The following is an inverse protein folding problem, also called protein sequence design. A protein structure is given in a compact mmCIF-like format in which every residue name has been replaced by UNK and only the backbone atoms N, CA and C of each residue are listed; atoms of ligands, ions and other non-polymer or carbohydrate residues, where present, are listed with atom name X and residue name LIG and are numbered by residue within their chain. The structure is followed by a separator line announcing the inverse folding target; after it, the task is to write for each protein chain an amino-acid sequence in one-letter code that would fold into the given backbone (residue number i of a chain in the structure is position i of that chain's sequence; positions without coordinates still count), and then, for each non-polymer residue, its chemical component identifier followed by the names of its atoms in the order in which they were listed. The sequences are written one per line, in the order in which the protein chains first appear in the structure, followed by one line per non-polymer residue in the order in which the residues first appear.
data_IF_338074270945
#
_entry.id   IF_338074270945
#
_cell.length_a   1.000
_cell.length_b   1.000
_cell.length_c   1.000
_cell.angle_alpha   90.00
_cell.angle_beta   90.00
_cell.angle_gamma   90.00
#
_symmetry.space_group_name_H-M   'P 1'
#
loop_
_entity.id
_entity.type
_entity.pdbx_description
1 polymer ?
#
# COMPACT_ATOMS: atom_id res chain seq x y z
N UNK A 1 -5.41 -23.60 -14.02
CA UNK A 1 -5.44 -23.72 -12.68
C UNK A 1 -3.91 -22.65 -12.84
N UNK A 2 -3.50 -21.76 -11.95
CA UNK A 2 -2.30 -21.10 -12.51
C UNK A 2 -1.15 -21.94 -11.45
N UNK A 3 0.06 -21.26 -12.15
CA UNK A 3 0.99 -21.99 -11.31
C UNK A 3 1.59 -21.74 -10.40
N UNK A 4 1.68 -22.92 -8.99
CA UNK A 4 2.01 -22.72 -7.68
C UNK A 4 3.14 -21.88 -7.61
N UNK A 5 3.10 -20.43 -6.90
CA UNK A 5 3.89 -19.84 -6.45
C UNK A 5 4.13 -19.95 -5.49
N UNK A 6 6.16 -19.95 -4.96
CA UNK A 6 6.37 -20.13 -3.76
C UNK A 6 5.09 -19.65 -2.72
N UNK A 7 5.06 -20.55 -2.11
CA UNK A 7 3.81 -20.58 -1.32
C UNK A 7 4.38 -18.93 0.04
N UNK A 8 5.69 -18.79 -0.01
CA UNK A 8 5.74 -17.83 1.03
C UNK A 8 5.59 -16.48 0.22
N UNK A 9 5.80 -16.34 -1.29
CA UNK A 9 5.44 -15.03 -1.54
C UNK A 9 3.73 -15.07 -1.99
N UNK A 10 3.00 -15.74 -1.86
CA UNK A 10 1.47 -15.82 -1.33
C UNK A 10 1.43 -15.29 -0.46
N UNK A 11 1.91 -15.56 0.80
CA UNK A 11 1.76 -15.76 2.12
C UNK A 11 1.53 -14.24 1.81
N UNK A 12 2.95 -13.65 1.81
CA UNK A 12 3.19 -12.08 1.95
C UNK A 12 2.34 -10.95 1.24
N UNK A 13 1.60 -11.77 -0.17
CA UNK A 13 0.66 -11.04 -0.88
C UNK A 13 -0.66 -10.65 0.33
N UNK A 14 -1.13 -12.12 0.68
CA UNK A 14 -2.39 -11.79 1.77
C UNK A 14 -2.24 -10.85 2.46
N UNK A 15 -0.63 -11.24 3.37
CA UNK A 15 -0.50 -10.48 4.28
C UNK A 15 -0.10 -9.36 4.21
N UNK A 16 0.36 -8.49 3.02
CA UNK A 16 0.20 -7.15 2.93
C UNK A 16 -0.96 -6.94 2.56
N UNK A 17 -2.01 -7.43 1.75
CA UNK A 17 -2.91 -6.72 1.71
C UNK A 17 -4.23 -6.74 2.94
N UNK A 18 -4.27 -7.22 3.67
CA UNK A 18 -4.64 -7.56 4.75
C UNK A 18 -4.60 -6.37 6.10
N UNK A 19 -3.26 -6.49 5.84
CA UNK A 19 -2.58 -4.97 6.79
C UNK A 19 -2.83 -3.48 6.37
N UNK A 20 -2.85 -3.77 5.01
CA UNK A 20 -3.14 -2.56 3.86
C UNK A 20 -4.93 -2.37 4.20
N UNK A 21 -5.28 -3.30 4.47
CA UNK A 21 -6.82 -3.37 4.72
C UNK A 21 -7.05 -2.71 5.96
N UNK A 22 -6.51 -2.99 6.85
CA UNK A 22 -6.78 -2.51 8.13
C UNK A 22 -6.08 -1.26 8.46
N UNK A 23 -4.83 -0.83 7.58
CA UNK A 23 -4.76 0.50 8.11
C UNK A 23 -5.31 1.58 7.04
N UNK A 24 -5.82 1.00 5.98
CA UNK A 24 -6.76 2.06 4.82
C UNK A 24 -8.13 2.58 5.66
N UNK A 25 -8.40 1.47 6.73
CA UNK A 25 -9.42 1.84 7.40
C UNK A 25 -9.07 2.91 8.78
N UNK A 26 -7.80 2.56 9.44
CA UNK A 26 -7.84 2.85 10.39
C UNK A 26 -7.16 4.69 9.75
N UNK A 27 -6.49 5.04 8.97
CA UNK A 27 -5.76 6.24 8.48
C UNK A 27 -6.75 6.97 7.64
N UNK A 28 -7.86 5.76 7.40
CA UNK A 28 -9.31 6.48 6.42
C UNK A 28 -10.34 7.25 7.44
N UNK A 29 -10.51 6.93 8.66
CA UNK A 29 -11.28 7.39 9.91
C UNK A 29 -10.17 9.04 10.10
N UNK A 30 -9.10 8.91 10.41
CA UNK A 30 -8.37 9.73 10.76
C UNK A 30 -8.29 10.55 9.90
N UNK A 31 -7.83 10.33 8.21
CA UNK A 31 -8.26 11.15 7.58
C UNK A 31 -9.51 12.23 7.01
N UNK A 32 -10.63 11.62 7.07
CA UNK A 32 -12.19 12.08 7.24
C UNK A 32 -12.34 13.36 8.49
N UNK A 33 -11.71 12.46 9.48
CA UNK A 33 -11.57 13.57 10.88
C UNK A 33 -11.19 14.97 10.13
N UNK A 34 -9.94 15.17 9.78
CA UNK A 34 -9.36 16.15 9.35
C UNK A 34 -10.03 16.73 8.00
N UNK A 35 -10.55 15.93 7.38
CA UNK A 35 -11.10 16.65 6.32
C UNK A 35 -12.43 17.44 6.79
N UNK A 36 -13.19 16.69 7.75
CA UNK A 36 -14.25 17.58 8.65
C UNK A 36 -13.91 19.06 9.15
N UNK A 37 -12.71 18.51 9.88
CA UNK A 37 -11.88 19.78 10.91
C UNK A 37 -11.56 20.84 10.60
N UNK A 38 -11.15 20.49 8.92
CA UNK A 38 -10.01 21.75 8.17
C UNK A 38 -11.13 21.96 6.80
N UNK A 39 -12.02 21.52 6.57
CA UNK A 39 -12.71 21.98 5.72
C UNK A 39 -13.69 21.85 4.91
N UNK A 40 -14.72 21.36 5.72
CA UNK A 40 -16.05 20.99 6.43
C UNK A 40 -16.55 21.89 7.58
N UNK A 41 -15.96 21.71 8.07
CA UNK A 41 -16.34 22.65 9.63
C UNK A 41 -15.18 23.61 9.83
N UNK A 42 -14.49 24.36 9.22
CA UNK A 42 -13.19 24.78 9.95
C UNK A 42 -13.84 26.08 10.65
N UNK A 43 -12.99 26.52 11.47
CA UNK A 43 -13.09 27.71 12.67
C UNK A 43 -12.35 28.43 11.71
N UNK A 44 -11.10 28.28 10.79
CA UNK A 44 -10.30 29.13 10.41
C UNK A 44 -9.58 28.75 9.29
N UNK A 45 -9.44 29.43 8.11
CA UNK A 45 -8.80 28.53 6.83
C UNK A 45 -7.67 28.09 7.12
N UNK A 46 -7.30 26.57 6.36
CA UNK A 46 -6.54 25.91 6.84
C UNK A 46 -5.15 26.55 6.40
N UNK A 47 -4.17 26.43 7.04
CA UNK A 47 -3.11 27.06 6.61
C UNK A 47 -2.29 25.83 5.90
N UNK A 48 -1.45 26.52 4.32
CA UNK A 48 -1.18 25.82 3.37
C UNK A 48 -0.68 24.51 3.63
N UNK A 49 0.17 24.58 4.79
CA UNK A 49 1.19 23.37 5.32
C UNK A 49 0.34 22.18 5.51
N UNK A 50 -1.04 22.26 6.54
CA UNK A 50 -2.18 21.53 6.50
C UNK A 50 -3.02 20.50 5.68
N UNK A 51 -2.95 21.64 4.16
CA UNK A 51 -3.22 21.35 2.97
C UNK A 51 -2.05 20.44 2.15
N UNK A 52 -1.06 20.66 2.27
CA UNK A 52 0.08 19.27 2.29
C UNK A 52 -0.03 18.53 2.82
N UNK A 53 0.00 18.61 3.69
CA UNK A 53 -0.33 16.84 4.73
C UNK A 53 -1.28 16.50 4.59
N UNK A 54 -2.52 16.97 4.21
CA UNK A 54 -3.74 16.20 3.58
C UNK A 54 -3.34 15.44 2.51
N UNK A 55 -2.62 16.04 1.61
CA UNK A 55 -2.53 15.69 0.03
C UNK A 55 -1.81 14.15 0.98
N UNK A 56 -0.45 14.23 0.85
CA UNK A 56 0.35 13.26 1.45
C UNK A 56 -0.34 11.98 2.37
N UNK A 57 -1.72 12.39 3.29
CA UNK A 57 -2.71 11.67 3.85
C UNK A 57 -3.14 10.88 2.70
N UNK A 58 -3.99 11.89 2.20
CA UNK A 58 -4.28 11.16 0.77
C UNK A 58 -3.88 10.00 0.17
N UNK A 59 -2.52 10.61 -0.47
CA UNK A 59 -1.66 10.18 -1.34
C UNK A 59 -1.49 8.34 -0.67
N UNK A 60 -1.12 8.12 0.71
CA UNK A 60 -0.77 7.13 1.50
C UNK A 60 -2.33 6.35 1.21
N UNK A 61 -3.13 6.64 1.79
CA UNK A 61 -4.74 6.08 1.55
C UNK A 61 -4.53 5.39 -0.19
N UNK A 62 -4.47 6.15 -1.15
CA UNK A 62 -4.03 5.88 -2.92
C UNK A 62 -3.53 4.80 -2.26
N UNK A 63 -2.46 4.97 -2.03
CA UNK A 63 -1.06 4.31 -2.28
C UNK A 63 -1.56 2.70 -1.58
N UNK A 64 -2.26 2.57 -0.32
CA UNK A 64 -2.78 1.71 0.12
C UNK A 64 -3.68 0.78 -0.96
N UNK A 65 -5.19 1.61 -1.52
CA UNK A 65 -5.73 0.61 -2.30
C UNK A 65 -5.38 0.73 -3.56
N UNK A 66 -4.58 1.32 -4.22
CA UNK A 66 -3.55 1.23 -5.00
C UNK A 66 -3.02 -0.70 -5.28
N UNK A 67 -2.18 -0.63 -3.86
CA UNK A 67 -1.55 -2.08 -4.35
C UNK A 67 -2.36 -2.94 -3.97
N UNK A 68 -3.29 -3.06 -3.81
CA UNK A 68 -4.45 -4.38 -4.41
C UNK A 68 -4.30 -4.84 -5.48
N UNK A 69 -4.57 -3.96 -6.37
CA UNK A 69 -4.26 -4.61 -8.08
C UNK A 69 -2.83 -4.39 -8.48
N UNK A 70 -2.33 -2.82 -7.80
CA UNK A 70 -0.78 -2.64 -8.66
C UNK A 70 0.35 -2.42 -7.46
N UNK A 71 0.77 -3.49 -7.09
CA UNK A 71 1.67 -3.72 -6.24
C UNK A 71 2.76 -2.93 -6.20
N UNK A 72 3.50 -2.77 -7.15
CA UNK A 72 5.16 -2.20 -7.02
C UNK A 72 4.37 -0.75 -6.86
N UNK A 73 3.46 -0.13 -7.80
CA UNK A 73 2.59 1.76 -7.89
C UNK A 73 2.38 1.93 -6.47
N UNK A 74 1.65 1.12 -5.78
CA UNK A 74 0.66 0.83 -4.58
C UNK A 74 2.08 0.93 -3.08
N UNK A 75 3.07 0.26 -3.63
CA UNK A 75 4.30 0.34 -2.39
C UNK A 75 4.84 1.13 -2.50
N UNK A 76 5.07 1.93 -3.76
CA UNK A 76 6.33 2.87 -4.09
C UNK A 76 5.02 4.03 -3.29
N UNK A 77 4.18 4.06 -3.54
CA UNK A 77 3.21 5.54 -3.10
C UNK A 77 3.14 5.60 -1.56
N UNK A 78 2.61 4.51 -0.64
CA UNK A 78 2.73 3.95 0.46
C UNK A 78 4.12 4.46 1.09
N UNK A 79 5.25 4.41 0.66
CA UNK A 79 6.49 4.61 1.47
C UNK A 79 7.07 6.16 0.97
N UNK A 80 6.62 6.31 -0.12
CA UNK A 80 6.28 7.57 -0.32
C UNK A 80 6.04 8.70 0.53
N UNK A 81 4.52 8.66 0.51
CA UNK A 81 3.64 9.59 1.34
C UNK A 81 3.84 8.97 2.89
N UNK A 82 3.65 8.07 3.09
CA UNK A 82 4.22 7.51 4.80
C UNK A 82 5.27 8.04 5.31
N UNK A 83 6.57 8.40 4.82
CA UNK A 83 7.52 8.44 5.21
C UNK A 83 7.18 10.07 5.29
N UNK A 84 7.17 11.07 4.22
CA UNK A 84 7.08 12.38 4.30
C UNK A 84 6.00 12.81 5.19
N UNK A 85 4.75 12.05 5.38
CA UNK A 85 3.51 12.73 6.22
C UNK A 85 4.37 12.50 8.06
N UNK A 86 4.71 11.53 7.87
CA UNK A 86 5.05 10.98 9.63
C UNK A 86 6.39 11.90 9.56
N UNK A 87 7.14 12.10 8.92
CA UNK A 87 8.70 13.16 9.04
C UNK A 87 7.70 14.45 9.28
N UNK A 88 6.67 14.80 8.34
CA UNK A 88 6.63 15.95 8.56
C UNK A 88 6.13 16.45 10.28
N UNK A 89 4.77 15.13 10.49
CA UNK A 89 4.58 14.99 11.56
C UNK A 89 4.69 15.07 12.88
N UNK A 90 6.71 15.34 12.45
CA UNK A 90 7.33 14.65 13.41
C UNK A 90 7.13 13.74 14.41
N UNK A 91 6.31 12.50 14.09
CA UNK A 91 5.29 11.21 14.51
C UNK A 91 6.79 10.47 14.96
N UNK A 92 7.75 10.60 14.62
CA UNK A 92 8.82 9.64 15.26
C UNK A 92 9.05 8.94 16.26
N UNK A 93 8.48 9.26 17.59
CA UNK A 93 8.34 8.37 18.70
C UNK A 93 7.46 7.78 18.77
N UNK A 94 6.46 7.48 17.23
CA UNK A 94 5.13 6.69 17.33
C UNK A 94 5.59 5.52 16.77
N UNK A 95 7.13 5.14 16.40
CA UNK A 95 7.61 4.04 15.40
C UNK A 95 6.84 2.98 15.48
N UNK A 96 6.27 2.55 16.60
CA UNK A 96 5.44 1.06 16.63
C UNK A 96 4.24 1.08 15.71
N UNK A 97 3.58 2.11 15.48
CA UNK A 97 2.53 2.91 14.82
C UNK A 97 2.95 2.92 13.11
N UNK A 98 3.96 3.18 12.67
CA UNK A 98 4.60 4.08 11.53
C UNK A 98 4.74 2.48 10.93
N UNK A 99 6.07 2.04 11.35
CA UNK A 99 6.54 0.53 10.90
C UNK A 99 5.72 0.12 10.70
N UNK A 100 4.47 -0.73 11.56
CA UNK A 100 3.23 -1.77 10.40
C UNK A 100 2.76 -0.80 9.41
N UNK A 101 2.57 0.28 9.55
CA UNK A 101 1.76 1.14 8.21
C UNK A 101 2.34 1.15 6.73
N UNK A 102 4.01 1.31 7.38
CA UNK A 102 4.78 0.62 5.86
C UNK A 102 4.83 -0.67 5.18
N UNK A 103 4.64 -1.30 6.71
CA UNK A 103 4.97 -2.87 6.33
C UNK A 103 4.49 -3.53 5.15
N UNK A 104 3.26 -3.17 4.75
CA UNK A 104 2.39 -3.35 2.73
C UNK A 104 3.11 -2.90 2.37
N UNK A 105 3.34 -1.54 2.13
CA UNK A 105 4.52 -0.89 1.41
C UNK A 105 5.76 -1.64 0.74
N UNK A 106 6.67 -1.92 2.05
CA UNK A 106 7.24 -2.77 1.86
C UNK A 106 7.26 -4.53 1.38
N UNK A 107 6.37 -4.84 2.18
CA UNK A 107 6.13 -6.45 1.41
C UNK A 107 5.57 -6.67 -0.22
N UNK A 108 4.71 -5.05 -0.45
CA UNK A 108 4.70 -5.09 -2.08
C UNK A 108 5.58 -4.64 -2.88
N UNK A 109 6.24 -4.30 -2.74
CA UNK A 109 7.71 -3.96 -3.35
C UNK A 109 8.83 -5.14 -3.51
N UNK A 110 8.97 -6.24 -2.77
CA UNK A 110 9.87 -7.05 -2.32
C UNK A 110 9.12 -7.97 -3.38
N UNK A 111 7.52 -8.65 -3.17
CA UNK A 111 6.89 -9.59 -4.01
C UNK A 111 6.52 -8.79 -5.50
N UNK A 112 6.62 -7.41 -5.47
CA UNK A 112 6.32 -6.77 -6.68
C UNK A 112 7.67 -6.85 -8.18
N UNK A 113 8.89 -6.86 -7.24
CA UNK A 113 10.06 -7.30 -7.96
C UNK A 113 10.10 -9.02 -8.15
N UNK A 114 9.77 -9.56 -7.55
CA UNK A 114 9.96 -10.84 -7.88
C UNK A 114 8.46 -12.09 -8.37
N UNK A 115 7.97 -11.37 -9.84
CA UNK A 115 6.90 -11.70 -10.47
C UNK A 115 7.20 -13.41 -10.58
N UNK A 116 6.04 -14.61 -10.32
CA UNK A 116 6.02 -15.59 -10.51
C UNK A 116 6.77 -15.73 -12.14
N UNK A 117 7.83 -16.95 -11.79
CA UNK A 117 8.69 -17.21 -13.30
C UNK A 117 7.68 -18.17 -13.98
N UNK A 118 7.03 -17.44 -15.22
CA UNK A 118 6.15 -18.26 -16.42
C UNK A 118 7.31 -19.32 -16.98
N UNK A 119 7.81 -20.20 -16.38
CA UNK A 119 8.77 -21.50 -16.53
C UNK A 119 8.30 -21.39 -18.33
N UNK A 120 9.30 -21.10 -19.63
CA UNK A 120 9.10 -21.43 -20.46
C UNK A 120 8.48 -22.63 -21.21
N UNK A 121 9.05 -23.92 -20.30
CA UNK A 121 9.05 -25.17 -20.50
C UNK A 121 7.42 -25.72 -20.73
N UNK A 122 6.52 -24.73 -19.93
CA UNK A 122 4.82 -24.74 -19.92
C UNK A 122 4.14 -24.72 -21.38
N UNK A 123 4.92 -23.99 -22.46
CA UNK A 123 4.39 -23.31 -23.33
C UNK A 123 4.98 -24.11 -24.58
N UNK A 124 5.92 -25.53 -24.39
CA UNK A 124 6.19 -26.40 -24.91
C UNK A 124 6.12 -27.95 -25.10
N UNK A 125 4.84 -27.79 -24.42
CA UNK A 125 3.99 -29.49 -24.51
C UNK A 125 3.59 -29.53 -25.53
N UNK A 126 3.83 -30.28 -26.75
CA UNK A 126 3.86 -30.55 -27.89
C UNK A 126 1.67 -31.56 -27.61
N UNK A 127 1.44 -30.53 -28.18
CA UNK A 127 -0.53 -31.06 -28.59
C UNK A 127 -0.85 -32.15 -29.05
N UNK A 128 0.01 -33.08 -29.37
CA UNK A 128 0.28 -34.56 -29.55
C UNK A 128 -0.30 -35.90 -29.17
N UNK A 129 -1.04 -35.73 -27.65
CA UNK A 129 -1.62 -36.22 -26.96
C UNK A 129 -2.88 -36.64 -26.67
N UNK A 130 -4.08 -36.56 -27.84
CA UNK A 130 -5.46 -36.91 -27.75
C UNK A 130 -5.67 -37.68 -28.93
N UNK A 131 -5.61 -39.23 -28.51
CA UNK A 131 -5.75 -40.55 -28.78
C UNK A 131 -7.19 -40.71 -28.40
#
# INVERSE_FOLDING_TARGET
MKPFSCTKCQIARWLARFLAGVFFLLWGSFFLHHLNEWYFNPVDRPPLWVTGLMALHFGLLVGLAMGWKWELAGGLLVLSCGIAFFGLMGAWKIWFLIGPTLLPGVLWLVVGFNPPRTDPQAQNKPLTESN
#
